data_IF_177252418400
#
_entry.id   IF_177252418400
#
_cell.length_a   1.000
_cell.length_b   1.000
_cell.length_c   1.000
_cell.angle_alpha   90.00
_cell.angle_beta   90.00
_cell.angle_gamma   90.00
#
_symmetry.space_group_name_H-M   'P 1'
#
loop_
_entity.id
_entity.type
_entity.pdbx_description
1 polymer ?
#
# COMPACT_ATOMS: atom_id res chain seq x y z
N UNK A 1 1.02 14.91 7.36
CA UNK A 1 1.90 13.74 6.55
C UNK A 1 2.48 12.60 6.89
N UNK A 2 3.82 12.78 7.53
CA UNK A 2 4.20 11.52 8.46
C UNK A 2 3.41 10.50 8.96
N UNK A 3 2.45 10.68 9.52
CA UNK A 3 1.24 10.24 10.11
C UNK A 3 0.56 8.65 9.47
N UNK A 4 0.51 9.88 7.97
CA UNK A 4 -0.30 8.96 7.02
C UNK A 4 0.59 7.58 6.35
N UNK A 5 2.10 7.45 6.29
CA UNK A 5 3.03 6.95 5.72
C UNK A 5 2.82 6.14 6.51
N UNK A 6 3.22 6.38 8.31
CA UNK A 6 3.28 5.21 8.96
C UNK A 6 1.47 4.53 8.65
N UNK A 7 0.39 5.06 8.64
CA UNK A 7 -0.75 4.31 8.61
C UNK A 7 -0.79 3.30 7.04
N UNK A 8 -0.48 3.92 6.40
CA UNK A 8 -0.40 2.70 5.14
C UNK A 8 0.85 1.95 5.28
N UNK A 9 1.48 1.98 5.75
CA UNK A 9 2.75 0.80 6.15
C UNK A 9 2.73 0.17 7.68
N UNK A 10 1.93 0.50 8.11
CA UNK A 10 1.03 -0.20 9.11
C UNK A 10 0.11 -1.37 8.88
N UNK A 11 -0.74 -0.89 8.15
CA UNK A 11 -2.11 -1.22 7.04
C UNK A 11 -1.11 -2.46 5.96
N UNK A 12 -0.09 -2.48 5.32
CA UNK A 12 1.01 -3.49 4.63
C UNK A 12 1.48 -4.55 5.64
N UNK A 13 1.63 -4.19 6.36
CA UNK A 13 2.07 -5.31 7.34
C UNK A 13 1.17 -6.13 8.10
N UNK A 14 -0.53 -5.41 8.06
CA UNK A 14 -1.70 -5.82 8.63
C UNK A 14 -1.28 -5.58 10.23
N UNK A 15 -0.96 -4.87 10.56
CA UNK A 15 -0.36 -4.13 12.14
C UNK A 15 -1.59 -2.83 12.16
N UNK A 16 -2.14 -2.54 11.96
CA UNK A 16 -3.02 -1.36 12.10
C UNK A 16 -4.20 -1.05 13.28
N UNK A 17 -3.35 -0.96 14.35
CA UNK A 17 -4.48 -0.91 16.01
C UNK A 17 -5.79 -0.05 15.18
N UNK A 18 -6.43 -0.64 16.15
CA UNK A 18 -7.85 -0.04 16.41
C UNK A 18 -7.94 1.61 16.45
N UNK A 19 -7.00 1.73 17.37
CA UNK A 19 -7.08 3.53 17.39
C UNK A 19 -6.71 3.98 16.06
N UNK A 20 -5.66 4.19 15.27
CA UNK A 20 -5.45 4.23 14.05
C UNK A 20 -6.87 3.95 13.09
N UNK A 21 -6.88 3.04 12.75
CA UNK A 21 -8.30 2.12 12.19
C UNK A 21 -9.46 3.31 12.60
N UNK A 22 -9.99 3.96 13.79
CA UNK A 22 -10.95 4.54 13.89
C UNK A 22 -10.86 6.08 13.56
N UNK A 23 -9.53 6.38 13.80
CA UNK A 23 -8.98 7.46 13.04
C UNK A 23 -8.78 7.86 11.76
N UNK A 24 -8.66 6.91 11.41
CA UNK A 24 -8.18 6.91 9.65
C UNK A 24 -10.13 6.68 8.78
N UNK A 25 -10.87 6.20 9.46
CA UNK A 25 -11.68 6.09 9.61
C UNK A 25 -13.08 6.78 9.56
N UNK A 26 -13.16 7.47 10.95
CA UNK A 26 -13.48 8.82 11.17
C UNK A 26 -13.06 9.97 10.74
N UNK A 27 -11.84 10.32 10.25
CA UNK A 27 -11.49 11.42 9.67
C UNK A 27 -10.93 11.60 8.27
N UNK A 28 -10.91 10.57 7.68
CA UNK A 28 -10.72 10.32 6.01
C UNK A 28 -11.56 9.34 5.26
N UNK A 29 -11.76 9.48 4.30
CA UNK A 29 -13.13 8.95 3.59
C UNK A 29 -12.19 7.40 3.38
N UNK A 30 -13.04 6.41 3.39
CA UNK A 30 -12.87 4.75 2.87
C UNK A 30 -12.13 4.98 1.47
N UNK A 31 -12.53 6.26 0.80
CA UNK A 31 -12.24 5.89 -1.34
C UNK A 31 -10.55 6.16 -1.31
N UNK A 32 -10.05 6.95 -0.10
CA UNK A 32 -8.29 7.11 0.33
C UNK A 32 -7.54 5.83 0.54
N UNK A 33 -8.10 4.89 1.32
CA UNK A 33 -7.59 3.49 1.36
C UNK A 33 -7.49 2.52 0.40
N UNK A 34 -8.78 2.62 -0.17
CA UNK A 34 -9.12 1.97 -1.74
C UNK A 34 -8.07 2.47 -2.54
N UNK A 35 -7.78 3.32 -2.74
CA UNK A 35 -7.11 4.19 -4.04
C UNK A 35 -6.03 3.68 -3.56
N UNK A 36 -5.23 3.88 -2.26
CA UNK A 36 -4.01 3.63 -2.31
C UNK A 36 -3.51 1.93 -1.92
N UNK A 37 -4.68 1.45 -1.89
CA UNK A 37 -4.72 -0.61 -1.98
C UNK A 37 -4.33 -0.83 -3.59
N UNK A 38 -4.82 -0.03 -4.10
CA UNK A 38 -4.57 -0.72 -5.44
C UNK A 38 -3.72 -0.21 -6.75
N UNK A 39 -3.56 1.48 -5.82
CA UNK A 39 -2.02 2.16 -6.37
C UNK A 39 -0.74 0.84 -5.71
N UNK A 40 -0.59 0.61 -4.59
CA UNK A 40 0.10 -0.69 -3.92
C UNK A 40 0.02 -1.85 -5.02
N UNK A 41 -0.71 -2.52 -5.34
CA UNK A 41 -1.27 -3.35 -6.42
C UNK A 41 -0.87 -3.40 -7.17
N UNK A 42 -0.91 -2.66 -8.22
CA UNK A 42 -0.73 -2.52 -9.38
C UNK A 42 1.14 -1.76 -9.62
N UNK A 43 1.21 -1.19 -8.75
CA UNK A 43 3.18 -1.18 -8.49
C UNK A 43 3.97 -2.35 -8.05
N UNK A 44 3.19 -3.09 -7.27
CA UNK A 44 3.43 -4.29 -6.67
C UNK A 44 3.76 -5.23 -8.14
N UNK A 45 2.93 -5.46 -8.95
CA UNK A 45 2.74 -5.92 -10.59
C UNK A 45 4.09 -5.55 -11.00
N UNK A 46 3.76 -4.24 -11.38
CA UNK A 46 4.52 -3.75 -12.65
C UNK A 46 6.26 -3.96 -11.75
N UNK A 47 6.47 -4.41 -10.14
CA UNK A 47 7.98 -4.68 -10.07
C UNK A 47 8.22 -5.86 -10.76
N UNK A 48 7.42 -7.12 -10.14
CA UNK A 48 7.06 -8.03 -10.72
C UNK A 48 7.50 -8.19 -12.21
N UNK A 49 7.16 -7.55 -13.32
CA UNK A 49 7.24 -7.60 -14.23
C UNK A 49 8.44 -7.31 -14.67
N UNK A 50 9.36 -6.02 -14.02
CA UNK A 50 10.51 -5.52 -14.47
C UNK A 50 11.48 -6.79 -14.00
N UNK A 51 11.32 -7.22 -13.04
CA UNK A 51 12.20 -8.22 -12.37
C UNK A 51 12.12 -9.46 -13.49
N UNK A 52 11.13 -9.96 -13.65
CA UNK A 52 10.81 -11.35 -14.36
C UNK A 52 11.65 -10.89 -15.96
N UNK A 53 11.39 -9.42 -16.63
CA UNK A 53 11.63 -8.99 -17.78
C UNK A 53 13.61 -9.28 -17.56
N UNK A 54 14.17 -8.75 -16.31
CA UNK A 54 15.26 -8.55 -16.35
C UNK A 54 16.01 -10.09 -16.23
N UNK A 55 15.78 -10.81 -15.97
CA UNK A 55 15.51 -12.15 -15.86
C UNK A 55 15.91 -12.89 -16.88
N UNK A 56 14.88 -12.85 -17.52
CA UNK A 56 14.44 -13.42 -19.25
C UNK A 56 15.75 -12.92 -19.92
N UNK A 57 15.76 -11.24 -19.73
CA UNK A 57 17.09 -10.21 -20.73
C UNK A 57 18.36 -10.91 -20.33
N UNK A 58 18.30 -11.55 -19.54
CA UNK A 58 19.88 -11.99 -18.87
C UNK A 58 20.23 -13.28 -18.80
N UNK A 59 18.82 -14.21 -19.54
CA UNK A 59 18.92 -15.49 -19.49
C UNK A 59 19.33 -16.17 -21.26
#
# INVERSE_FOLDING_TARGET
MLRVIKSILAAFIGVQSNKNRLQDFTHGKASHFIIAGIIGVVLFIAFLVIIVNIVLSTT
#
